data_IF_115944218087
#
_entry.id   IF_115944218087
#
_cell.length_a   1.000
_cell.length_b   1.000
_cell.length_c   1.000
_cell.angle_alpha   90.00
_cell.angle_beta   90.00
_cell.angle_gamma   90.00
#
_symmetry.space_group_name_H-M   'P 1'
#
loop_
_entity.id
_entity.type
_entity.pdbx_description
1 polymer ?
#
# COMPACT_ATOMS: atom_id res chain seq x y z
N UNK A 1 5.36 24.66 -4.50
CA UNK A 1 6.57 24.86 -3.44
C UNK A 1 5.55 24.84 -1.73
N UNK A 2 6.31 23.94 -1.29
CA UNK A 2 5.31 23.76 0.16
C UNK A 2 6.53 24.29 0.94
N UNK A 3 6.20 25.29 1.19
CA UNK A 3 7.19 25.43 2.75
C UNK A 3 6.87 24.48 3.73
N UNK A 4 7.98 24.42 4.26
CA UNK A 4 8.31 23.42 5.08
C UNK A 4 7.87 23.96 6.20
N UNK A 5 6.71 23.80 7.33
CA UNK A 5 6.75 24.63 7.95
C UNK A 5 7.30 25.22 9.62
N UNK A 6 7.93 26.15 9.77
CA UNK A 6 8.82 25.98 11.16
C UNK A 6 8.04 25.80 12.37
N UNK A 7 8.90 24.75 12.40
CA UNK A 7 8.57 24.21 14.08
C UNK A 7 10.18 23.85 14.45
N UNK A 8 10.66 24.00 15.56
CA UNK A 8 11.50 23.72 16.00
C UNK A 8 12.06 22.07 16.56
N UNK A 9 12.18 21.17 15.29
CA UNK A 9 12.71 20.36 15.41
C UNK A 9 13.86 20.50 15.99
N UNK A 10 14.25 19.94 17.04
CA UNK A 10 15.23 19.25 17.70
C UNK A 10 15.24 17.33 16.91
N UNK A 11 15.60 17.24 16.43
CA UNK A 11 15.71 15.83 15.91
C UNK A 11 15.93 14.64 16.72
N UNK A 12 15.40 13.99 17.36
CA UNK A 12 15.88 12.94 18.13
C UNK A 12 15.94 11.82 17.78
N UNK A 13 16.64 11.06 17.05
CA UNK A 13 17.24 9.47 16.88
C UNK A 13 16.37 8.94 16.06
N UNK A 14 15.52 8.36 16.78
CA UNK A 14 13.94 7.66 15.34
C UNK A 14 13.61 8.52 14.19
N UNK A 15 13.67 9.82 14.41
CA UNK A 15 13.22 10.57 13.68
C UNK A 15 14.44 10.88 12.25
N UNK A 16 15.97 10.76 12.96
CA UNK A 16 16.53 10.92 11.91
C UNK A 16 17.10 9.74 11.57
N UNK A 17 16.54 8.32 11.82
CA UNK A 17 17.10 7.29 10.49
C UNK A 17 15.94 7.51 9.50
N UNK A 18 14.52 8.01 9.93
CA UNK A 18 13.50 7.76 8.70
C UNK A 18 13.96 8.96 7.71
N UNK A 19 14.58 10.22 8.15
CA UNK A 19 15.05 11.24 7.25
C UNK A 19 16.22 10.77 6.69
N UNK A 20 17.18 9.90 7.37
CA UNK A 20 17.97 9.09 6.66
C UNK A 20 17.61 8.45 5.50
N UNK A 21 16.61 7.40 6.02
CA UNK A 21 16.52 6.72 4.70
C UNK A 21 15.74 7.22 3.82
N UNK A 22 14.82 8.19 4.13
CA UNK A 22 14.16 9.12 2.85
C UNK A 22 15.01 10.02 1.98
N UNK A 23 16.32 10.56 2.21
CA UNK A 23 17.14 11.54 2.03
C UNK A 23 18.68 10.28 0.87
N UNK A 24 19.04 9.44 1.44
CA UNK A 24 19.75 8.47 1.21
C UNK A 24 19.57 8.21 -0.46
N UNK A 25 20.23 8.06 -0.76
CA UNK A 25 20.57 7.98 -2.68
C UNK A 25 19.68 9.25 -3.36
N UNK A 26 19.27 10.35 -2.86
CA UNK A 26 18.49 11.16 -3.80
C UNK A 26 19.70 12.62 -4.34
N UNK A 27 19.60 12.71 -5.23
CA UNK A 27 20.12 13.86 -6.27
C UNK A 27 19.87 14.84 -5.78
N UNK A 28 21.17 15.69 -4.90
CA UNK A 28 21.13 17.52 -5.04
C UNK A 28 21.63 17.64 -5.81
N UNK A 29 21.33 19.71 -6.25
CA UNK A 29 21.73 20.72 -6.44
C UNK A 29 22.32 21.13 -5.20
N UNK A 30 23.47 21.89 -4.83
CA UNK A 30 23.92 23.02 -4.32
C UNK A 30 23.01 24.83 -4.64
N UNK A 31 22.42 25.28 -3.69
CA UNK A 31 22.01 26.53 -3.75
C UNK A 31 22.01 27.42 -4.05
N UNK A 32 23.96 27.49 -3.74
CA UNK A 32 25.62 28.33 -3.50
C UNK A 32 25.97 28.16 -4.68
N UNK A 33 26.61 29.53 -4.69
CA UNK A 33 27.37 29.72 -5.63
C UNK A 33 27.46 28.94 -7.28
N UNK A 34 28.14 29.73 -8.10
CA UNK A 34 28.22 29.25 -9.46
C UNK A 34 27.68 27.51 -10.26
N UNK A 35 28.11 26.87 -9.21
CA UNK A 35 27.66 25.08 -9.28
C UNK A 35 26.38 25.10 -9.03
N UNK A 36 25.54 25.52 -9.28
CA UNK A 36 24.08 24.92 -9.31
C UNK A 36 23.63 24.07 -10.19
N UNK A 37 24.81 23.52 -11.45
CA UNK A 37 24.88 22.99 -12.29
C UNK A 37 25.20 21.24 -12.05
N UNK A 38 26.25 20.86 -11.07
CA UNK A 38 26.67 19.90 -10.77
C UNK A 38 25.74 19.04 -9.24
N UNK A 39 25.18 17.52 -9.70
CA UNK A 39 24.66 17.02 -9.70
C UNK A 39 25.53 16.39 -8.11
N UNK A 40 25.03 16.20 -7.03
CA UNK A 40 25.54 15.31 -6.24
C UNK A 40 24.31 14.14 -5.41
N UNK A 41 24.73 13.02 -5.01
CA UNK A 41 24.28 12.29 -4.35
C UNK A 41 24.73 12.06 -2.80
N UNK A 42 23.36 11.89 -1.98
CA UNK A 42 23.30 11.83 -0.77
C UNK A 42 23.75 10.46 -0.28
N UNK A 43 24.82 10.06 0.30
CA UNK A 43 25.23 9.02 0.87
C UNK A 43 24.43 7.97 2.18
N UNK A 44 24.55 9.63 2.87
CA UNK A 44 24.05 9.25 4.59
C UNK A 44 23.53 10.55 4.82
N UNK A 45 23.43 10.73 6.49
CA UNK A 45 22.89 11.89 7.11
C UNK A 45 24.64 11.73 8.15
N UNK A 46 25.42 12.52 8.48
CA UNK A 46 26.05 13.22 9.38
C UNK A 46 25.33 13.38 11.11
N UNK A 47 25.27 12.69 11.98
CA UNK A 47 24.38 13.04 13.51
C UNK A 47 25.41 14.59 13.97
N UNK A 48 26.50 14.87 13.99
CA UNK A 48 27.27 16.50 13.96
C UNK A 48 26.93 17.54 13.05
N UNK A 49 26.88 18.49 14.24
CA UNK A 49 25.92 19.91 13.71
C UNK A 49 27.06 20.56 12.49
N UNK A 50 27.01 21.60 11.90
CA UNK A 50 27.63 22.33 11.45
C UNK A 50 28.79 23.41 12.14
N UNK A 51 28.48 23.57 13.60
CA UNK A 51 28.87 24.02 14.29
C UNK A 51 30.29 22.76 15.02
N UNK A 52 29.90 21.93 15.12
CA UNK A 52 31.43 20.44 15.51
C UNK A 52 31.77 19.92 14.49
N UNK A 53 31.49 19.77 13.33
CA UNK A 53 31.77 18.97 12.39
C UNK A 53 32.94 19.53 11.86
N UNK A 54 34.44 19.25 11.64
CA UNK A 54 35.41 19.75 10.75
C UNK A 54 35.55 18.89 9.81
N UNK A 55 36.76 19.66 8.93
CA UNK A 55 37.19 19.55 7.72
C UNK A 55 38.42 19.66 7.66
N UNK A 56 39.40 19.55 6.49
CA UNK A 56 40.17 19.97 5.71
C UNK A 56 39.84 20.44 4.95
N UNK A 57 40.17 22.20 4.76
CA UNK A 57 40.57 22.45 3.00
C UNK A 57 41.64 22.53 2.69
N UNK A 58 41.30 22.66 1.02
CA UNK A 58 42.11 22.77 0.00
C UNK A 58 43.39 23.26 0.71
N UNK A 59 43.64 24.56 1.67
CA UNK A 59 44.79 25.13 1.96
C UNK A 59 45.27 24.18 3.19
N UNK A 60 45.14 22.99 3.67
CA UNK A 60 45.46 22.14 4.42
C UNK A 60 44.93 22.66 6.16
N UNK A 61 44.35 23.93 5.72
CA UNK A 61 43.41 24.48 6.99
C UNK A 61 42.51 23.90 7.89
N UNK A 62 42.33 22.95 9.78
CA UNK A 62 40.89 22.70 9.78
C UNK A 62 40.13 23.83 10.22
N UNK A 63 38.63 23.72 9.61
CA UNK A 63 37.42 24.53 10.02
C UNK A 63 36.10 23.55 10.03
N UNK A 64 35.12 24.53 10.88
CA UNK A 64 34.36 23.87 10.60
C UNK A 64 33.43 24.41 9.83
N UNK A 65 32.37 23.43 9.16
CA UNK A 65 31.68 23.26 8.35
C UNK A 65 31.26 24.97 8.24
N UNK A 66 30.28 25.22 9.36
CA UNK A 66 29.74 26.89 9.82
C UNK A 66 30.74 28.07 9.43
N UNK A 67 31.79 27.50 9.83
CA UNK A 67 32.94 28.99 9.71
C UNK A 67 33.62 28.84 8.38
N UNK A 68 33.54 27.59 7.69
CA UNK A 68 33.79 27.46 6.17
C UNK A 68 32.63 28.31 4.90
N UNK A 69 31.05 28.04 5.36
CA UNK A 69 29.94 28.92 4.59
C UNK A 69 30.09 30.23 4.93
N UNK A 70 30.55 30.36 6.10
CA UNK A 70 30.36 32.08 6.65
C UNK A 70 31.50 32.90 5.47
N UNK A 71 32.64 32.05 6.56
CA UNK A 71 34.34 32.89 5.15
C UNK A 71 34.16 32.85 3.82
N UNK A 72 33.65 31.59 3.39
CA UNK A 72 34.47 31.31 1.57
C UNK A 72 32.74 31.58 0.70
N UNK A 73 31.45 31.52 1.24
CA UNK A 73 30.20 31.92 0.69
C UNK A 73 29.42 33.18 1.18
N UNK A 74 29.87 33.39 2.23
CA UNK A 74 29.44 34.80 2.70
C UNK A 74 27.77 34.32 3.53
N UNK A 75 27.89 32.70 3.79
CA UNK A 75 26.57 32.53 4.06
C UNK A 75 26.01 32.24 5.66
N UNK A 76 25.63 32.78 6.38
CA UNK A 76 25.43 32.71 7.70
C UNK A 76 23.90 31.92 7.72
N UNK A 77 24.51 30.15 7.98
CA UNK A 77 23.15 29.32 8.28
C UNK A 77 22.31 29.58 9.51
N UNK A 78 21.10 29.12 8.91
CA UNK A 78 20.06 29.61 10.03
C UNK A 78 19.80 28.08 10.73
N UNK A 79 20.07 27.15 10.46
CA UNK A 79 20.26 26.04 11.28
C UNK A 79 21.37 25.57 11.69
N UNK A 80 22.78 26.10 12.08
CA UNK A 80 23.90 25.04 11.90
C UNK A 80 23.57 23.81 13.08
N UNK A 81 22.71 24.03 13.81
CA UNK A 81 22.16 22.58 14.53
C UNK A 81 21.59 21.46 13.89
N UNK A 82 21.53 21.48 12.72
CA UNK A 82 20.99 20.64 12.00
C UNK A 82 22.17 19.26 11.74
N UNK A 83 21.66 17.70 10.98
CA UNK A 83 22.19 17.26 10.85
C UNK A 83 22.85 17.50 9.22
N UNK A 84 24.53 17.18 8.72
CA UNK A 84 24.83 17.49 7.99
C UNK A 84 24.70 16.07 6.71
N UNK A 85 23.94 16.76 5.47
CA UNK A 85 24.24 15.58 4.33
C UNK A 85 25.44 14.78 3.95
N UNK A 86 25.59 14.13 4.31
CA UNK A 86 27.20 13.57 3.52
C UNK A 86 26.87 12.71 1.73
N UNK A 87 28.10 13.30 1.12
CA UNK A 87 28.30 12.79 -0.27
C UNK A 87 29.28 12.28 0.04
N UNK A 88 29.49 11.38 -1.04
CA UNK A 88 31.03 10.25 -1.12
C UNK A 88 31.14 10.88 -2.74
N UNK A 89 32.63 11.78 -2.52
CA UNK A 89 32.69 12.26 -4.02
C UNK A 89 34.46 11.57 -4.69
N UNK A 90 34.75 11.40 -5.41
CA UNK A 90 36.39 10.57 -5.43
C UNK A 90 36.96 10.62 -4.33
N UNK A 91 36.56 9.49 -3.69
CA UNK A 91 36.62 8.95 -2.78
C UNK A 91 37.17 9.92 -1.52
N UNK A 92 36.62 11.11 -1.33
CA UNK A 92 36.21 12.03 -0.04
C UNK A 92 34.77 12.21 -0.05
N UNK A 93 34.86 12.44 1.61
CA UNK A 93 33.44 12.41 1.65
C UNK A 93 33.62 14.44 2.37
N UNK A 94 32.48 14.19 1.67
CA UNK A 94 32.07 16.05 1.69
C UNK A 94 30.67 16.10 2.62
N UNK A 95 30.74 17.04 3.38
CA UNK A 95 29.56 17.63 4.29
C UNK A 95 28.69 18.72 3.96
N UNK A 96 26.80 18.75 3.68
CA UNK A 96 26.89 20.05 3.64
C UNK A 96 25.73 19.97 4.31
N UNK A 97 25.54 21.39 4.60
CA UNK A 97 24.12 21.65 5.75
C UNK A 97 22.80 21.52 4.33
N UNK A 98 21.80 21.32 5.49
CA UNK A 98 20.59 20.65 4.28
C UNK A 98 19.83 22.00 3.68
N UNK A 99 19.96 23.02 4.61
CA UNK A 99 19.60 24.33 4.22
C UNK A 99 20.03 25.02 2.96
N UNK A 100 21.15 24.16 2.54
CA UNK A 100 21.77 24.78 1.20
C UNK A 100 21.95 23.83 0.34
N UNK A 101 20.78 22.88 0.07
CA UNK A 101 20.31 21.60 -0.95
C UNK A 101 19.55 22.00 -1.38
N UNK A 102 19.07 21.65 -2.58
CA UNK A 102 18.11 21.12 -3.41
C UNK A 102 17.73 20.33 -4.33
N UNK A 103 17.01 19.57 -3.73
CA UNK A 103 16.37 18.19 -4.36
C UNK A 103 16.71 18.31 -6.40
N UNK A 104 17.17 17.38 -6.72
CA UNK A 104 16.98 17.55 -7.80
C UNK A 104 16.01 17.03 -8.48
N UNK A 105 15.12 17.77 -10.24
CA UNK A 105 13.92 17.49 -10.13
C UNK A 105 13.84 15.98 -11.35
N UNK A 106 12.59 15.49 -11.44
CA UNK A 106 12.30 14.16 -12.18
C UNK A 106 12.50 13.35 -11.47
N UNK A 107 13.07 12.87 -10.42
CA UNK A 107 13.45 11.73 -9.90
C UNK A 107 12.76 11.09 -9.42
N UNK A 108 12.69 9.50 -9.93
CA UNK A 108 12.14 8.78 -8.89
C UNK A 108 11.26 7.78 -7.89
N UNK A 109 10.21 8.40 -7.47
CA UNK A 109 9.66 8.27 -5.74
C UNK A 109 10.46 6.47 -6.13
N UNK A 110 10.79 5.77 -4.90
CA UNK A 110 11.02 4.20 -4.57
C UNK A 110 9.43 3.72 -4.06
N UNK A 111 8.98 2.42 -4.61
CA UNK A 111 7.28 1.93 -3.88
C UNK A 111 7.93 2.22 -2.10
N UNK A 112 9.19 1.88 -1.20
CA UNK A 112 9.24 1.72 -0.41
C UNK A 112 8.85 3.33 0.34
N UNK A 113 8.57 4.24 0.44
CA UNK A 113 8.84 5.60 0.25
C UNK A 113 7.21 6.05 0.10
N UNK A 114 6.24 5.46 -0.60
CA UNK A 114 5.17 5.70 -1.01
C UNK A 114 4.05 5.24 0.06
N UNK A 115 3.39 6.27 0.94
CA UNK A 115 2.70 6.02 1.83
C UNK A 115 0.93 5.21 1.03
N UNK A 116 0.49 4.56 2.00
CA UNK A 116 -1.10 3.98 1.64
C UNK A 116 -2.23 5.34 0.79
N UNK A 117 -1.94 6.13 1.56
CA UNK A 117 -2.81 7.49 1.59
C UNK A 117 -2.44 8.11 0.17
N UNK A 118 -1.07 8.58 -0.13
CA UNK A 118 -0.43 8.34 -1.03
C UNK A 118 -0.61 7.77 -2.83
N UNK A 119 -0.96 6.42 -2.11
CA UNK A 119 -0.87 5.23 -3.52
C UNK A 119 -2.71 5.68 -3.95
N UNK A 120 -3.71 5.96 -2.75
CA UNK A 120 -4.89 5.94 -2.76
C UNK A 120 -5.29 7.22 -3.82
N UNK A 121 -4.35 8.21 -3.27
CA UNK A 121 -4.44 9.35 -4.26
C UNK A 121 -3.99 9.62 -5.30
N UNK A 122 -2.62 8.74 -5.73
CA UNK A 122 -2.54 8.20 -6.93
C UNK A 122 -3.09 7.34 -7.70
N UNK A 123 -4.00 6.21 -7.48
CA UNK A 123 -4.81 5.59 -7.90
C UNK A 123 -6.18 6.84 -8.65
N UNK A 124 -6.78 7.54 -7.76
CA UNK A 124 -7.89 8.36 -7.60
C UNK A 124 -7.38 9.58 -8.81
N UNK A 125 -6.22 10.07 -9.03
CA UNK A 125 -5.71 11.37 -9.74
C UNK A 125 -5.42 9.72 -11.47
N UNK A 126 -5.16 9.04 -11.60
CA UNK A 126 -4.77 8.20 -12.46
C UNK A 126 -6.16 7.63 -13.02
N UNK A 127 -6.98 7.26 -12.28
CA UNK A 127 -8.88 6.67 -12.77
C UNK A 127 -9.43 7.92 -13.24
N UNK A 128 -8.98 7.61 -15.10
CA UNK A 128 -9.80 8.68 -16.08
C UNK A 128 -10.64 8.15 -16.67
N UNK A 129 -12.03 8.50 -17.21
CA UNK A 129 -12.41 7.81 -17.71
C UNK A 129 -12.21 7.28 -19.05
N UNK A 130 -12.45 6.78 -20.29
CA UNK A 130 -11.66 6.14 -21.97
C UNK A 130 -12.03 7.12 -22.55
N UNK A 131 -12.80 8.11 -22.48
CA UNK A 131 -13.29 9.45 -23.51
C UNK A 131 -11.75 10.29 -23.13
N UNK A 132 -11.85 10.58 -21.73
CA UNK A 132 -10.75 11.87 -21.53
C UNK A 132 -9.41 11.02 -21.60
N UNK A 133 -9.15 9.71 -21.36
CA UNK A 133 -8.16 9.27 -21.07
C UNK A 133 -7.28 8.76 -23.19
N UNK A 134 -8.48 8.81 -23.91
CA UNK A 134 -8.10 9.10 -25.23
C UNK A 134 -7.57 10.64 -25.74
N UNK A 135 -8.58 11.60 -25.04
CA UNK A 135 -8.23 12.80 -25.52
C UNK A 135 -6.30 12.98 -25.35
N UNK A 136 -6.05 13.06 -23.79
CA UNK A 136 -4.75 12.79 -23.40
C UNK A 136 -3.72 12.09 -24.06
N UNK A 137 -4.20 10.87 -24.52
CA UNK A 137 -3.18 9.68 -25.52
C UNK A 137 -2.94 10.71 -26.77
N UNK A 138 -3.83 11.43 -27.25
CA UNK A 138 -3.76 12.44 -28.26
C UNK A 138 -2.77 13.63 -28.34
N UNK A 139 -3.31 14.37 -27.24
CA UNK A 139 -2.36 15.47 -26.84
C UNK A 139 -1.10 14.76 -26.27
N UNK A 140 -0.63 13.55 -25.74
CA UNK A 140 0.37 13.60 -25.84
C UNK A 140 1.51 13.14 -27.17
N UNK A 141 0.39 12.08 -27.88
CA UNK A 141 0.92 12.12 -29.25
C UNK A 141 1.48 13.25 -30.25
N UNK A 142 0.60 14.16 -30.21
CA UNK A 142 1.01 15.20 -31.13
C UNK A 142 2.20 15.88 -30.33
N UNK A 143 2.44 15.65 -29.12
CA UNK A 143 3.63 16.44 -27.99
C UNK A 143 4.86 15.68 -28.54
N UNK A 144 5.11 14.23 -28.83
CA UNK A 144 6.07 14.07 -29.41
C UNK A 144 6.69 14.31 -30.79
N UNK A 145 6.06 15.04 -31.46
CA UNK A 145 7.05 15.33 -32.72
C UNK A 145 7.09 14.87 -33.50
N UNK A 146 6.82 13.08 -33.47
CA UNK A 146 8.03 12.30 -34.40
C UNK A 146 8.09 12.41 -35.96
N UNK A 147 6.78 12.96 -36.09
CA UNK A 147 6.74 12.77 -37.89
C UNK A 147 7.70 14.43 -38.17
N UNK A 148 7.95 14.99 -36.93
CA UNK A 148 8.71 16.57 -37.19
C UNK A 148 10.49 16.30 -36.96
N UNK A 149 10.74 15.23 -36.31
CA UNK A 149 12.12 14.43 -35.94
C UNK A 149 13.23 14.10 -37.22
N UNK A 150 14.27 14.84 -36.86
CA UNK A 150 14.80 15.09 -38.23
C UNK A 150 15.70 13.27 -38.26
N UNK A 151 15.98 12.37 -36.77
CA UNK A 151 16.63 11.06 -36.98
C UNK A 151 15.60 10.24 -37.30
N UNK A 152 13.88 10.88 -37.00
CA UNK A 152 12.62 9.84 -37.37
C UNK A 152 12.60 9.84 -39.01
N UNK A 153 12.59 10.91 -39.50
CA UNK A 153 12.74 11.09 -40.94
C UNK A 153 13.81 10.40 -41.56
N UNK A 154 14.87 10.32 -41.27
CA UNK A 154 16.34 9.70 -41.57
C UNK A 154 16.54 8.13 -41.31
N UNK A 155 15.68 7.92 -40.72
CA UNK A 155 15.57 6.11 -40.14
C UNK A 155 14.33 6.09 -40.90
N UNK A 156 13.19 6.83 -41.72
CA UNK A 156 12.19 6.19 -42.53
C UNK A 156 10.83 6.43 -41.47
N UNK A 157 11.27 6.59 -40.12
CA UNK A 157 9.67 6.41 -39.47
C UNK A 157 8.46 7.40 -39.13
N UNK A 158 7.77 7.04 -39.32
CA UNK A 158 6.29 7.83 -39.78
C UNK A 158 4.97 7.29 -38.80
N UNK A 159 4.55 8.10 -38.09
CA UNK A 159 3.48 8.05 -36.98
C UNK A 159 1.80 8.55 -37.60
N UNK A 160 0.95 7.77 -37.55
CA UNK A 160 -0.37 8.42 -38.01
C UNK A 160 -0.92 8.79 -36.86
N UNK A 161 -1.55 10.03 -36.79
CA UNK A 161 -2.21 10.37 -36.01
C UNK A 161 -3.56 9.96 -35.33
N UNK A 162 -4.26 8.98 -36.04
CA UNK A 162 -5.40 8.65 -36.06
C UNK A 162 -5.18 7.10 -34.95
N UNK A 163 -5.73 6.74 -33.54
CA UNK A 163 -6.06 5.72 -33.30
C UNK A 163 -6.58 4.73 -34.37
N UNK A 164 -6.07 3.33 -34.48
CA UNK A 164 -6.24 2.33 -35.61
C UNK A 164 -7.79 1.55 -34.90
N UNK A 165 -8.62 1.55 -35.94
CA UNK A 165 -10.04 1.36 -35.53
C UNK A 165 -10.11 -0.05 -36.25
N UNK A 166 -10.43 -0.59 -35.15
CA UNK A 166 -10.83 -2.32 -34.62
C UNK A 166 -12.39 -2.59 -35.07
N UNK A 167 -12.49 -3.52 -35.93
CA UNK A 167 -13.93 -3.89 -36.00
C UNK A 167 -14.59 -5.00 -34.45
N UNK A 168 -14.58 -4.81 -33.64
CA UNK A 168 -15.25 -5.70 -32.55
C UNK A 168 -16.28 -6.15 -32.27
N UNK A 169 -16.65 -7.54 -31.75
CA UNK A 169 -18.18 -7.83 -31.67
C UNK A 169 -18.27 -8.30 -30.12
N UNK A 170 -19.27 -7.65 -29.68
CA UNK A 170 -20.09 -8.15 -28.24
C UNK A 170 -20.49 -9.26 -28.19
N UNK A 171 -19.87 -10.42 -27.38
CA UNK A 171 -20.66 -11.67 -27.06
C UNK A 171 -21.47 -11.45 -25.89
N UNK A 172 -22.55 -12.46 -26.60
CA UNK A 172 -23.96 -12.42 -25.50
C UNK A 172 -23.21 -12.95 -24.10
N UNK A 173 -24.13 -12.46 -23.04
CA UNK A 173 -23.80 -13.49 -21.86
C UNK A 173 -24.39 -14.83 -21.54
N UNK A 174 -23.35 -15.56 -20.79
CA UNK A 174 -23.81 -16.70 -20.64
C UNK A 174 -25.10 -16.58 -19.94
N UNK A 175 -25.64 -17.81 -19.49
CA UNK A 175 -26.63 -18.17 -18.27
C UNK A 175 -25.46 -18.90 -17.24
N UNK A 176 -25.98 -18.37 -15.70
CA UNK A 176 -24.85 -18.49 -14.92
C UNK A 176 -25.93 -19.72 -14.43
N UNK A 177 -26.28 -20.86 -14.07
CA UNK A 177 -26.79 -21.79 -13.58
C UNK A 177 -26.78 -21.75 -11.83
N UNK A 178 -27.81 -22.01 -11.42
CA UNK A 178 -27.93 -22.12 -9.92
C UNK A 178 -29.22 -23.46 -9.33
N UNK A 179 -28.86 -23.79 -8.18
CA UNK A 179 -30.00 -24.99 -7.71
C UNK A 179 -31.26 -23.44 -8.19
N UNK A 180 -32.35 -24.50 -8.41
CA UNK A 180 -33.33 -23.84 -8.43
C UNK A 180 -33.98 -22.49 -9.46
N UNK A 181 -32.71 -22.84 -10.67
CA UNK A 181 -32.95 -21.80 -11.84
C UNK A 181 -31.87 -21.53 -12.10
N UNK A 182 -31.76 -20.11 -12.95
CA UNK A 182 -30.15 -19.72 -13.60
C UNK A 182 -30.46 -17.69 -14.11
N UNK A 183 -29.36 -17.43 -13.68
CA UNK A 183 -29.52 -16.06 -14.13
C UNK A 183 -28.70 -15.64 -15.34
N UNK A 184 -29.00 -14.50 -15.91
CA UNK A 184 -28.22 -14.08 -16.94
C UNK A 184 -27.69 -12.75 -16.80
N UNK A 185 -26.30 -12.47 -16.66
CA UNK A 185 -25.68 -11.12 -16.34
C UNK A 185 -26.12 -9.79 -16.78
N UNK A 186 -26.43 -8.92 -16.52
CA UNK A 186 -25.90 -7.28 -17.16
C UNK A 186 -25.04 -7.37 -18.49
N UNK A 187 -25.61 -6.09 -19.17
CA UNK A 187 -24.91 -6.09 -20.56
C UNK A 187 -23.31 -5.38 -20.07
N UNK A 188 -22.87 -4.88 -18.64
CA UNK A 188 -22.17 -4.70 -18.07
C UNK A 188 -21.48 -5.96 -17.74
N UNK A 189 -21.81 -7.26 -17.61
CA UNK A 189 -21.07 -8.46 -17.41
C UNK A 189 -21.45 -8.68 -15.41
N UNK A 190 -22.04 -7.68 -14.83
CA UNK A 190 -22.45 -8.30 -13.30
C UNK A 190 -23.59 -8.98 -13.08
N UNK A 191 -23.80 -9.74 -12.29
CA UNK A 191 -24.99 -10.25 -11.95
C UNK A 191 -25.11 -10.51 -10.55
N UNK A 192 -25.89 -10.39 -10.13
CA UNK A 192 -26.36 -10.44 -8.18
C UNK A 192 -27.53 -11.57 -8.59
N UNK A 193 -26.91 -12.63 -7.64
CA UNK A 193 -28.41 -13.37 -6.69
C UNK A 193 -29.46 -13.28 -6.36
N UNK A 194 -30.45 -13.25 -6.92
CA UNK A 194 -31.48 -12.65 -6.07
C UNK A 194 -31.66 -13.78 -4.91
N UNK A 195 -31.81 -13.03 -3.52
CA UNK A 195 -32.68 -13.65 -2.24
C UNK A 195 -33.06 -14.38 -2.41
N UNK A 196 -33.40 -15.77 -2.07
CA UNK A 196 -34.38 -16.53 -1.03
C UNK A 196 -34.91 -17.29 -2.59
N UNK A 197 -34.62 -16.96 -3.84
CA UNK A 197 -35.19 -17.47 -4.60
C UNK A 197 -33.80 -18.83 -5.46
N UNK A 198 -32.44 -18.48 -5.19
CA UNK A 198 -31.81 -19.37 -6.10
C UNK A 198 -30.58 -19.81 -4.55
N UNK A 199 -29.98 -21.36 -4.59
CA UNK A 199 -29.10 -21.56 -3.62
C UNK A 199 -27.91 -21.60 -4.41
N UNK A 200 -26.83 -21.90 -4.54
CA UNK A 200 -25.72 -22.78 -4.84
C UNK A 200 -25.58 -23.63 -5.44
N UNK A 201 -25.11 -24.21 -6.71
CA UNK A 201 -25.30 -25.26 -7.48
C UNK A 201 -24.91 -26.60 -7.02
N UNK A 202 -23.75 -26.43 -5.67
CA UNK A 202 -22.90 -27.30 -4.85
C UNK A 202 -23.00 -26.40 -3.41
N UNK A 203 -23.09 -27.14 -2.68
CA UNK A 203 -22.85 -26.70 -1.21
C UNK A 203 -22.33 -27.33 -0.48
N UNK A 204 -22.05 -26.60 0.75
CA UNK A 204 -21.47 -27.59 1.85
C UNK A 204 -21.91 -27.47 3.23
N UNK A 205 -21.65 -28.78 3.97
CA UNK A 205 -22.18 -28.15 5.23
C UNK A 205 -20.90 -28.33 6.33
N UNK A 206 -21.17 -27.32 7.33
CA UNK A 206 -20.22 -26.96 7.76
C UNK A 206 -20.66 -27.22 9.51
N UNK A 207 -20.06 -28.36 10.19
CA UNK A 207 -21.09 -29.26 11.39
C UNK A 207 -19.95 -29.32 12.44
N UNK A 208 -18.59 -29.12 12.79
CA UNK A 208 -17.54 -28.70 13.29
C UNK A 208 -16.23 -27.65 12.80
N UNK A 209 -16.92 -26.39 14.03
CA UNK A 209 -15.85 -25.43 13.71
C UNK A 209 -16.11 -24.53 14.64
N UNK A 210 -14.88 -23.70 15.05
CA UNK A 210 -14.79 -22.75 15.83
C UNK A 210 -14.60 -21.20 15.35
N UNK A 211 -14.76 -20.20 15.96
CA UNK A 211 -14.86 -18.81 15.98
C UNK A 211 -13.50 -18.11 16.63
N UNK A 212 -12.88 -17.58 16.14
CA UNK A 212 -11.54 -17.17 16.16
C UNK A 212 -11.44 -15.41 16.08
N UNK A 213 -11.39 -14.71 17.31
CA UNK A 213 -11.42 -13.19 17.96
C UNK A 213 -9.67 -12.92 18.31
N UNK A 214 -9.14 -11.74 17.27
CA UNK A 214 -8.11 -11.66 18.17
C UNK A 214 -8.15 -9.92 17.70
N UNK A 215 -8.60 -9.17 19.15
CA UNK A 215 -9.01 -7.78 18.97
C UNK A 215 -8.26 -7.05 19.94
N UNK A 216 -8.24 -5.68 20.16
CA UNK A 216 -7.09 -4.64 21.27
C UNK A 216 -8.27 -4.49 22.47
N UNK A 217 -9.73 -4.67 22.67
CA UNK A 217 -10.69 -4.32 23.48
C UNK A 217 -11.02 -3.01 23.24
N UNK A 218 -10.24 -1.73 22.78
CA UNK A 218 -10.70 -0.78 22.10
C UNK A 218 -12.34 -0.35 21.12
N UNK A 219 -12.87 -1.70 20.71
CA UNK A 219 -13.88 -1.73 19.49
C UNK A 219 -15.34 -2.60 20.02
N UNK A 220 -15.81 -2.30 20.89
CA UNK A 220 -17.02 -2.97 21.41
C UNK A 220 -17.76 -3.41 20.14
N UNK A 221 -17.79 -5.24 19.78
CA UNK A 221 -18.32 -5.28 18.65
C UNK A 221 -19.15 -6.96 19.18
N UNK A 222 -20.16 -6.78 18.35
CA UNK A 222 -21.56 -8.09 18.78
C UNK A 222 -21.17 -9.28 17.78
N UNK A 223 -19.79 -10.01 18.37
CA UNK A 223 -19.44 -11.24 17.99
C UNK A 223 -20.44 -11.75 17.61
N UNK A 224 -21.52 -12.63 18.44
CA UNK A 224 -23.06 -13.50 18.32
C UNK A 224 -23.63 -12.71 17.48
N UNK A 225 -24.07 -11.35 17.08
CA UNK A 225 -24.65 -10.65 15.96
C UNK A 225 -24.07 -11.01 15.27
N UNK A 226 -22.55 -11.18 14.64
CA UNK A 226 -21.93 -11.76 13.31
C UNK A 226 -22.05 -13.15 13.31
N UNK A 227 -21.86 -13.70 13.96
CA UNK A 227 -22.08 -14.82 13.88
C UNK A 227 -23.43 -15.67 12.86
N UNK A 228 -24.25 -15.11 14.14
CA UNK A 228 -25.81 -15.17 13.61
C UNK A 228 -26.17 -14.88 11.94
N UNK A 229 -25.66 -13.30 11.94
CA UNK A 229 -25.44 -12.93 10.61
C UNK A 229 -24.79 -14.00 9.35
N UNK A 230 -23.83 -14.48 9.73
CA UNK A 230 -23.05 -15.35 8.93
C UNK A 230 -23.77 -16.84 8.73
N UNK A 231 -24.42 -17.14 9.92
CA UNK A 231 -25.00 -18.51 9.33
C UNK A 231 -26.29 -18.17 8.92
N UNK A 232 -27.27 -17.45 8.89
CA UNK A 232 -28.53 -16.76 8.42
C UNK A 232 -27.91 -16.49 7.06
N UNK A 233 -27.21 -16.14 6.40
CA UNK A 233 -26.75 -15.42 5.30
C UNK A 233 -26.14 -17.19 4.42
N UNK A 234 -25.57 -17.47 5.28
CA UNK A 234 -25.17 -19.20 4.49
C UNK A 234 -26.60 -20.08 4.43
N UNK A 235 -26.76 -20.41 5.09
CA UNK A 235 -28.61 -20.97 5.42
C UNK A 235 -29.20 -20.24 3.87
N UNK A 236 -29.24 -18.98 3.64
CA UNK A 236 -30.17 -18.47 2.75
C UNK A 236 -29.30 -18.72 1.19
N UNK A 237 -28.18 -19.22 1.44
CA UNK A 237 -27.38 -19.86 0.16
C UNK A 237 -27.19 -21.47 0.36
N UNK A 238 -28.11 -21.63 0.90
CA UNK A 238 -27.94 -23.63 1.01
C UNK A 238 -27.07 -24.33 1.54
N UNK A 239 -26.00 -23.44 2.41
CA UNK A 239 -25.02 -23.77 2.87
C UNK A 239 -25.82 -24.33 4.70
N UNK A 240 -25.57 -25.41 4.93
CA UNK A 240 -25.89 -25.83 6.07
C UNK A 240 -24.72 -25.33 7.28
N UNK A 241 -24.85 -24.37 8.27
CA UNK A 241 -23.79 -24.29 9.21
C UNK A 241 -24.46 -24.35 10.38
N UNK A 242 -23.69 -25.22 11.37
CA UNK A 242 -23.87 -25.78 12.77
C UNK A 242 -23.73 -24.49 13.48
N UNK A 243 -23.44 -24.29 15.23
CA UNK A 243 -23.59 -23.05 15.89
C UNK A 243 -21.70 -22.93 16.14
N UNK A 244 -20.99 -22.47 16.22
CA UNK A 244 -19.73 -23.01 16.58
C UNK A 244 -19.08 -23.47 18.01
N UNK A 245 -18.68 -24.71 17.88
CA UNK A 245 -18.42 -25.36 19.21
C UNK A 245 -17.75 -24.79 20.05
N UNK A 246 -16.94 -23.83 20.09
CA UNK A 246 -16.30 -22.75 20.79
C UNK A 246 -15.35 -21.78 19.89
N UNK A 247 -15.37 -20.48 20.78
CA UNK A 247 -15.14 -19.08 20.81
C UNK A 247 -13.62 -18.57 21.39
N UNK A 248 -12.57 -18.82 20.44
CA UNK A 248 -11.51 -18.41 20.96
C UNK A 248 -11.18 -17.15 21.13
N UNK A 249 -10.91 -16.20 22.23
CA UNK A 249 -10.88 -15.19 22.73
C UNK A 249 -9.20 -14.51 22.75
N UNK A 250 -8.59 -13.73 22.21
CA UNK A 250 -7.14 -12.94 22.06
C UNK A 250 -7.66 -11.75 22.08
N UNK A 251 -6.34 -10.96 23.20
CA UNK A 251 -6.10 -9.76 22.84
C UNK A 251 -5.21 -9.76 22.22
N UNK A 252 -4.85 -9.19 21.04
CA UNK A 252 -4.45 -8.78 19.77
C UNK A 252 -2.70 -7.91 20.47
N UNK A 253 -2.65 -7.37 21.49
CA UNK A 253 -1.62 -6.83 21.57
C UNK A 253 -0.09 -8.44 22.34
N UNK A 254 -0.63 -8.94 22.79
CA UNK A 254 -0.68 -10.35 23.16
C UNK A 254 -0.53 -11.46 22.57
N UNK A 255 -0.96 -11.57 21.64
CA UNK A 255 -1.22 -12.25 20.42
C UNK A 255 0.13 -12.59 19.67
N UNK A 256 1.10 -14.01 20.18
CA UNK A 256 2.01 -14.46 19.22
C UNK A 256 2.19 -15.29 18.28
N UNK A 257 3.25 -15.77 17.71
CA UNK A 257 3.17 -17.27 16.92
C UNK A 257 2.25 -18.61 17.56
N UNK A 258 2.72 -18.50 19.04
CA UNK A 258 2.80 -19.63 19.79
C UNK A 258 0.93 -19.55 20.06
N UNK A 259 0.23 -18.45 19.99
CA UNK A 259 -1.14 -18.64 19.91
C UNK A 259 -1.74 -19.18 18.89
N UNK A 260 -1.04 -19.19 17.97
CA UNK A 260 -1.42 -19.68 16.42
C UNK A 260 -1.39 -21.25 16.81
N UNK A 261 -0.08 -21.77 16.97
CA UNK A 261 0.19 -23.31 17.33
C UNK A 261 -0.92 -23.85 18.05
N UNK A 262 -1.20 -22.86 19.03
CA UNK A 262 -2.07 -23.26 20.07
C UNK A 262 -3.88 -23.62 19.50
N UNK A 263 -3.88 -22.59 18.76
CA UNK A 263 -5.07 -22.30 18.17
C UNK A 263 -5.67 -23.89 17.26
N UNK A 264 -4.14 -24.34 16.40
CA UNK A 264 -4.58 -24.86 15.31
C UNK A 264 -4.22 -26.35 16.18
N UNK A 265 -3.60 -26.45 17.02
CA UNK A 265 -3.21 -27.83 17.54
C UNK A 265 -4.64 -28.02 18.22
N UNK A 266 -4.85 -27.57 19.36
CA UNK A 266 -6.40 -27.60 19.92
C UNK A 266 -7.43 -27.95 18.59
N UNK A 267 -7.65 -27.32 17.59
CA UNK A 267 -8.47 -27.19 16.69
C UNK A 267 -8.80 -29.24 15.67
N UNK A 268 -7.42 -29.09 16.02
CA UNK A 268 -7.54 -30.69 15.62
C UNK A 268 -7.37 -31.32 16.69
N UNK A 269 -7.58 -31.72 17.33
CA UNK A 269 -7.61 -32.15 18.74
C UNK A 269 -9.14 -32.85 18.60
N UNK A 270 -9.74 -31.46 18.40
CA UNK A 270 -11.46 -31.35 18.59
C UNK A 270 -12.16 -31.96 16.92
N UNK A 271 -11.24 -31.87 16.27
CA UNK A 271 -11.65 -32.37 14.72
C UNK A 271 -12.43 -31.34 13.84
N UNK A 272 -12.02 -29.88 14.29
CA UNK A 272 -12.49 -28.88 13.16
C UNK A 272 -12.28 -29.13 12.21
N UNK A 273 -13.47 -28.58 11.07
CA UNK A 273 -12.90 -28.70 9.94
C UNK A 273 -12.86 -27.19 9.29
N UNK A 274 -13.35 -26.19 10.09
CA UNK A 274 -13.34 -24.81 9.28
C UNK A 274 -13.00 -23.73 10.58
N UNK A 275 -12.40 -22.70 10.59
CA UNK A 275 -12.05 -21.49 11.37
C UNK A 275 -12.74 -20.61 10.89
N UNK A 276 -13.18 -19.52 11.71
CA UNK A 276 -13.54 -18.44 11.23
C UNK A 276 -12.67 -17.34 12.14
N UNK A 277 -11.73 -16.55 11.49
CA UNK A 277 -10.50 -15.74 12.16
C UNK A 277 -11.48 -13.99 11.90
N UNK A 278 -11.85 -13.46 13.12
CA UNK A 278 -12.17 -12.39 13.55
C UNK A 278 -11.10 -11.30 14.44
N UNK A 279 -10.33 -10.29 13.18
CA UNK A 279 -9.29 -10.09 13.43
C UNK A 279 -8.74 -8.21 13.73
N UNK A 280 -8.22 -7.55 14.05
CA UNK A 280 -8.22 -6.17 13.75
C UNK A 280 -7.09 -5.79 12.47
N UNK A 281 -6.10 -6.72 12.47
CA UNK A 281 -4.72 -6.65 11.56
C UNK A 281 -4.72 -7.79 10.82
N UNK A 282 -4.33 -7.67 9.90
CA UNK A 282 -4.10 -8.76 8.68
C UNK A 282 -2.84 -9.45 8.94
N UNK A 283 -2.99 -11.25 9.33
CA UNK A 283 -1.67 -11.51 10.15
C UNK A 283 -1.58 -12.70 8.61
N UNK A 284 -0.37 -12.83 7.87
CA UNK A 284 -0.17 -13.44 7.16
C UNK A 284 -0.03 -15.01 7.08
N UNK A 285 0.48 -15.48 8.36
CA UNK A 285 0.79 -16.68 8.94
C UNK A 285 -0.46 -17.22 9.56
N UNK A 286 -1.47 -16.77 9.36
CA UNK A 286 -2.83 -17.66 9.17
C UNK A 286 -2.84 -18.95 7.92
N UNK A 287 -2.39 -18.44 7.08
CA UNK A 287 -2.36 -19.53 5.80
C UNK A 287 -1.42 -20.30 6.13
N UNK A 288 -0.22 -19.99 6.44
CA UNK A 288 0.91 -20.97 6.52
C UNK A 288 0.42 -21.64 7.52
N UNK A 289 -0.29 -21.74 8.27
CA UNK A 289 -0.90 -22.73 9.53
C UNK A 289 -2.47 -23.52 8.78
N UNK A 290 -3.03 -22.87 7.93
CA UNK A 290 -4.05 -23.83 7.38
C UNK A 290 -3.76 -24.81 6.72
N UNK A 291 -2.30 -24.44 5.59
CA UNK A 291 -1.17 -25.55 4.79
C UNK A 291 -0.74 -26.50 5.56
N UNK A 292 -0.13 -26.34 6.88
CA UNK A 292 0.13 -27.45 8.08
C UNK A 292 -0.64 -28.34 9.13
N UNK A 293 -1.98 -28.04 8.99
CA UNK A 293 -3.07 -28.11 9.85
C UNK A 293 -4.24 -29.29 8.87
N UNK A 294 -4.54 -28.57 7.33
CA UNK A 294 -5.27 -29.05 6.52
C UNK A 294 -6.59 -28.32 7.17
N UNK A 295 -7.11 -27.53 7.97
CA UNK A 295 -8.43 -26.81 8.55
C UNK A 295 -8.48 -25.57 7.39
N UNK A 296 -9.64 -25.41 6.99
CA UNK A 296 -9.90 -25.14 6.18
C UNK A 296 -10.39 -23.32 6.92
N UNK A 297 -9.81 -22.00 7.02
CA UNK A 297 -9.89 -21.05 7.33
C UNK A 297 -10.53 -19.63 6.47
N UNK A 298 -10.88 -19.02 6.67
CA UNK A 298 -11.50 -17.69 6.73
C UNK A 298 -11.33 -16.49 7.25
N UNK A 299 -11.26 -15.37 7.29
CA UNK A 299 -10.40 -14.06 7.91
C UNK A 299 -11.28 -13.42 7.05
N UNK A 300 -12.17 -12.34 8.43
CA UNK A 300 -12.53 -11.10 7.95
C UNK A 300 -11.84 -9.74 9.36
N UNK A 301 -11.97 -9.00 8.60
CA UNK A 301 -11.34 -7.67 9.35
C UNK A 301 -12.17 -7.26 10.16
N UNK A 302 -11.89 -6.70 11.73
CA UNK A 302 -13.36 -6.20 12.58
C UNK A 302 -13.95 -4.94 11.79
N UNK A 303 -13.42 -3.88 11.19
CA UNK A 303 -14.33 -2.53 10.95
C UNK A 303 -15.12 -3.55 9.31
N UNK A 304 -14.52 -4.60 8.77
CA UNK A 304 -15.56 -5.39 7.66
C UNK A 304 -16.59 -6.05 8.50
N UNK A 305 -16.48 -6.75 9.37
CA UNK A 305 -17.42 -7.02 9.97
C UNK A 305 -18.44 -5.79 10.67
N UNK A 306 -18.31 -4.86 11.17
CA UNK A 306 -18.98 -3.92 11.90
C UNK A 306 -19.98 -3.44 11.20
N UNK A 307 -19.16 -3.38 9.39
CA UNK A 307 -19.91 -2.29 8.34
C UNK A 307 -21.17 -3.60 8.07
N UNK A 308 -20.92 -4.71 8.20
CA UNK A 308 -21.72 -5.40 7.71
C UNK A 308 -23.22 -5.49 8.87
N UNK A 309 -22.83 -5.76 9.60
CA UNK A 309 -24.05 -5.34 11.17
C UNK A 309 -24.39 -3.97 11.13
N UNK A 310 -24.28 -3.05 11.05
CA UNK A 310 -24.36 -1.75 11.19
C UNK A 310 -24.42 -0.68 10.22
N UNK A 311 -24.13 -1.29 8.83
CA UNK A 311 -24.66 -0.36 7.37
C UNK A 311 -24.92 -1.25 6.62
N UNK A 312 -25.56 -2.46 7.24
CA UNK A 312 -26.31 -3.23 6.18
C UNK A 312 -25.33 -3.68 4.90
N UNK A 313 -23.90 -4.16 5.18
CA UNK A 313 -23.29 -4.09 3.47
C UNK A 313 -23.10 -5.42 3.43
N UNK A 314 -24.57 -5.82 3.13
CA UNK A 314 -24.95 -7.11 2.26
C UNK A 314 -23.99 -8.41 1.32
N UNK A 315 -23.73 -7.12 0.34
CA UNK A 315 -23.11 -7.66 -0.46
C UNK A 315 -21.53 -8.46 0.05
N UNK A 316 -20.71 -8.00 0.90
CA UNK A 316 -19.61 -8.31 1.75
C UNK A 316 -20.12 -9.27 2.60
N UNK A 317 -21.02 -9.62 3.30
CA UNK A 317 -21.18 -10.57 3.60
C UNK A 317 -21.40 -12.11 2.45
N UNK A 318 -22.37 -11.69 1.82
CA UNK A 318 -22.47 -12.58 0.91
C UNK A 318 -21.22 -13.43 -0.18
N UNK A 319 -20.42 -12.18 -0.10
CA UNK A 319 -18.79 -12.82 -0.68
C UNK A 319 -18.08 -13.56 0.35
N UNK A 320 -17.90 -13.31 1.24
CA UNK A 320 -17.93 -14.13 2.63
C UNK A 320 -17.87 -15.24 2.49
N UNK A 321 -19.71 -15.50 2.77
CA UNK A 321 -20.05 -16.89 2.41
C UNK A 321 -19.55 -17.51 0.74
N UNK A 322 -19.87 -16.51 0.32
CA UNK A 322 -19.71 -17.15 -1.23
C UNK A 322 -18.09 -17.89 -1.07
N UNK A 323 -16.79 -17.45 -0.89
CA UNK A 323 -15.60 -17.84 -0.14
C UNK A 323 -15.47 -19.01 0.43
N UNK A 324 -16.45 -19.22 1.89
CA UNK A 324 -16.41 -20.21 2.93
C UNK A 324 -17.53 -21.51 2.09
N UNK A 325 -18.13 -21.29 0.96
CA UNK A 325 -18.68 -22.71 0.07
C UNK A 325 -17.53 -23.09 -1.19
N UNK A 326 -16.77 -22.30 -1.05
CA UNK A 326 -16.07 -22.25 -2.59
C UNK A 326 -14.52 -23.15 -2.25
#
# INVERSE_FOLDING_TARGET
MKKINNTCFSIHGTQNDELRTFISGKVVFTNYGNQQTRPYTISGLNNESAVTQTFQTEDGKQTTVNNYYRQRYQINLQYPEWPLAEVKSKGKLLYFPLETLNIADYQKVKPCDITSEDTAAMVKACAVPPSEKQRQINIAHASFGINDDPFCKKLGLETVDEPMILKARTLGAPKIQYSGGSSTPGADGKWILPRGQFTYLKTCSIKKWAYVVIESGRIVFDHNGFIRAFMNEAKNRGITVDPPDYVFTFESQHFYQQDFEKIFYESRSYNYEFLLFLHEKHVDSIKAFERSSSIITQCVNIPTAFKILNQNSRLTLENIVAKTNA
#
